data_IF_315118530283
#
_entry.id   IF_315118530283
#
_cell.length_a   1.000
_cell.length_b   1.000
_cell.length_c   1.000
_cell.angle_alpha   90.00
_cell.angle_beta   90.00
_cell.angle_gamma   90.00
#
_symmetry.space_group_name_H-M   'P 1'
#
loop_
_entity.id
_entity.type
_entity.pdbx_description
1 polymer ?
#
# COMPACT_ATOMS: atom_id res chain seq x y z
N UNK A 1 -13.43 1.55 1.97
CA UNK A 1 -12.57 0.29 1.37
C UNK A 1 -12.99 -1.21 1.43
N UNK A 2 -12.72 -1.71 -0.01
CA UNK A 2 -13.60 -2.93 -0.19
C UNK A 2 -12.48 -4.06 -0.72
N UNK A 3 -12.67 -5.16 -0.38
CA UNK A 3 -12.25 -6.86 -1.04
C UNK A 3 -11.89 -6.83 -2.21
N UNK A 4 -11.91 -7.23 -2.92
CA UNK A 4 -12.02 -7.69 -4.45
C UNK A 4 -11.30 -9.33 -4.80
N UNK A 5 -11.34 -9.84 -5.51
CA UNK A 5 -10.39 -10.96 -6.05
C UNK A 5 -9.99 -10.42 -7.28
N UNK A 6 -8.94 -10.47 -7.50
CA UNK A 6 -8.22 -10.23 -8.69
C UNK A 6 -8.10 -11.79 -9.33
N UNK A 7 -8.69 -11.57 -10.83
CA UNK A 7 -7.94 -12.77 -11.81
C UNK A 7 -9.32 -13.57 -11.27
N UNK A 8 -9.91 -13.44 -10.28
CA UNK A 8 -10.81 -14.79 -9.49
C UNK A 8 -9.96 -15.90 -8.19
N UNK A 9 -8.70 -15.33 -8.39
CA UNK A 9 -7.97 -16.11 -7.61
C UNK A 9 -6.85 -15.14 -5.50
N UNK A 10 -6.85 -13.84 -6.30
CA UNK A 10 -5.91 -13.01 -5.35
C UNK A 10 -7.04 -12.20 -4.50
N UNK A 11 -7.11 -12.75 -3.41
CA UNK A 11 -8.01 -11.34 -2.45
C UNK A 11 -7.12 -10.18 -2.29
N UNK A 12 -7.40 -8.68 -2.50
CA UNK A 12 -6.83 -7.71 -2.39
C UNK A 12 -7.97 -6.96 -1.93
N UNK A 13 -7.31 -5.81 -0.75
CA UNK A 13 -7.94 -5.00 -0.14
C UNK A 13 -7.55 -4.00 -1.00
N UNK A 14 -8.35 -2.71 -1.26
CA UNK A 14 -8.18 -1.85 -2.05
C UNK A 14 -9.05 -0.36 -1.37
N UNK A 15 -8.21 0.75 -1.68
CA UNK A 15 -9.08 2.23 -1.12
C UNK A 15 -8.61 3.24 -2.23
N UNK A 16 -9.75 3.67 -2.16
CA UNK A 16 -9.35 4.85 -3.39
C UNK A 16 -9.88 6.21 -2.02
N UNK A 17 -8.73 7.34 -2.23
CA UNK A 17 -8.44 8.50 -1.72
C UNK A 17 -8.80 8.91 -2.56
N UNK A 18 -9.89 10.28 -2.67
CA UNK A 18 -9.62 11.34 -3.54
C UNK A 18 -8.74 12.46 -2.76
N UNK A 19 -8.13 13.19 -4.02
CA UNK A 19 -6.57 14.37 -3.25
C UNK A 19 -7.08 14.92 -2.46
N UNK A 20 -8.93 15.03 -2.25
CA UNK A 20 -9.38 16.55 -1.32
C UNK A 20 -9.94 15.93 -0.08
N UNK A 21 -9.24 14.36 0.16
CA UNK A 21 -9.43 14.03 1.41
C UNK A 21 -8.20 13.62 1.91
N UNK A 22 -7.42 14.09 1.44
CA UNK A 22 -5.91 14.30 2.48
C UNK A 22 -5.35 15.08 2.14
N UNK A 23 -4.16 15.71 2.68
CA UNK A 23 -3.58 17.04 2.81
C UNK A 23 -2.12 16.14 2.24
N UNK A 24 -2.14 14.92 1.43
CA UNK A 24 -0.87 14.40 1.34
C UNK A 24 -0.52 14.63 0.01
N UNK A 25 0.06 15.34 -0.66
CA UNK A 25 0.36 15.60 -2.14
C UNK A 25 0.61 14.65 -3.34
N UNK A 26 1.41 13.34 -2.61
CA UNK A 26 2.43 12.90 -3.60
C UNK A 26 2.41 11.47 -3.25
N UNK A 27 2.98 10.29 -4.10
CA UNK A 27 2.53 9.07 -3.72
C UNK A 27 3.86 9.40 -2.57
N UNK A 28 4.93 9.82 -2.69
CA UNK A 28 5.92 9.65 -1.80
C UNK A 28 5.66 10.32 -0.25
N UNK A 29 5.00 11.19 0.06
CA UNK A 29 4.15 11.69 0.79
C UNK A 29 3.67 10.82 1.47
N UNK A 30 2.48 10.09 0.66
CA UNK A 30 1.58 8.73 1.50
C UNK A 30 2.60 7.78 2.10
N UNK A 31 3.70 7.80 1.08
CA UNK A 31 4.54 6.30 1.63
C UNK A 31 5.11 6.50 2.64
N UNK A 32 5.97 8.02 3.11
CA UNK A 32 6.45 8.84 4.33
C UNK A 32 5.30 8.44 5.26
N UNK A 33 3.70 8.62 5.27
CA UNK A 33 2.98 8.40 5.96
C UNK A 33 3.14 7.34 6.79
N UNK A 34 3.25 5.93 5.84
CA UNK A 34 2.76 4.63 5.57
C UNK A 34 3.70 4.24 6.23
N UNK A 35 5.37 4.61 6.55
CA UNK A 35 6.72 4.34 7.18
C UNK A 35 6.51 4.90 8.12
N UNK A 36 6.18 5.55 8.69
CA UNK A 36 5.90 6.40 10.32
C UNK A 36 4.92 5.48 10.85
N UNK A 37 3.53 5.25 10.60
CA UNK A 37 2.82 3.94 10.83
C UNK A 37 3.38 2.88 11.09
N UNK A 38 4.27 2.46 10.01
CA UNK A 38 5.07 1.07 10.58
C UNK A 38 5.81 1.38 11.35
N UNK A 39 6.78 2.01 11.54
CA UNK A 39 7.83 2.40 12.25
C UNK A 39 7.30 2.40 13.80
N UNK A 40 6.38 3.08 14.12
CA UNK A 40 5.29 2.83 15.48
C UNK A 40 4.81 2.17 15.60
N UNK A 41 4.60 0.26 14.80
CA UNK A 41 3.86 -0.77 15.49
C UNK A 41 5.20 -1.55 16.07
N UNK A 42 4.17 -2.07 17.34
CA UNK A 42 5.56 -3.41 18.05
C UNK A 42 5.81 -4.29 17.09
N UNK A 43 5.35 -4.63 15.98
CA UNK A 43 5.98 -6.05 15.31
C UNK A 43 6.16 -5.52 13.99
N UNK A 44 5.49 -4.94 13.44
CA UNK A 44 6.35 -4.64 11.79
C UNK A 44 7.34 -3.87 11.89
N UNK A 45 8.08 -4.17 10.80
CA UNK A 45 9.24 -3.43 9.92
C UNK A 45 9.11 -3.25 8.83
N UNK A 46 9.66 -2.01 8.80
CA UNK A 46 9.86 -1.50 6.96
C UNK A 46 11.08 -1.91 6.67
N UNK A 47 10.91 -2.02 5.30
CA UNK A 47 12.29 -2.72 4.38
C UNK A 47 12.77 -1.85 3.54
N UNK A 48 11.83 -1.35 2.61
CA UNK A 48 12.32 -0.88 1.52
C UNK A 48 10.90 -0.36 1.18
N UNK A 49 11.14 0.47 -0.23
CA UNK A 49 10.32 1.22 -1.37
C UNK A 49 10.62 0.93 -2.67
N UNK A 50 9.23 0.15 -3.47
CA UNK A 50 10.30 0.05 -4.52
C UNK A 50 9.59 0.69 -5.45
N UNK A 51 10.15 1.80 -6.38
CA UNK A 51 9.83 2.55 -7.55
C UNK A 51 9.30 1.82 -8.83
N UNK A 52 8.09 1.44 -8.93
CA UNK A 52 7.59 0.65 -9.61
C UNK A 52 7.16 1.01 -10.85
N UNK A 53 6.91 2.94 -11.12
CA UNK A 53 7.04 3.05 -12.35
C UNK A 53 8.06 3.85 -12.81
N UNK A 54 9.02 3.84 -12.99
CA UNK A 54 10.46 3.95 -12.87
C UNK A 54 10.78 2.77 -13.65
N UNK A 55 11.06 1.56 -12.80
CA UNK A 55 10.94 0.62 -13.11
C UNK A 55 10.18 -0.15 -14.27
N UNK A 56 9.18 0.17 -14.34
CA UNK A 56 8.27 -0.44 -15.60
C UNK A 56 8.56 0.37 -16.65
N UNK A 57 9.02 2.16 -16.62
CA UNK A 57 9.26 2.84 -17.73
C UNK A 57 10.62 2.57 -18.35
N UNK A 58 11.84 1.92 -17.63
CA UNK A 58 12.95 1.45 -18.12
C UNK A 58 12.59 0.25 -18.76
N UNK A 59 12.22 -0.74 -18.92
CA UNK A 59 12.15 -1.68 -19.63
C UNK A 59 11.62 -1.35 -20.98
N UNK A 60 12.50 -2.45 -22.21
CA UNK A 60 11.97 -1.52 -23.65
C UNK A 60 11.07 -1.99 -24.08
N UNK A 61 9.89 -3.20 -23.63
CA UNK A 61 8.83 -3.18 -24.21
C UNK A 61 7.74 -3.03 -22.53
N UNK A 62 8.27 -2.03 -22.09
CA UNK A 62 7.39 -1.81 -21.04
C UNK A 62 6.33 -0.87 -21.11
N UNK A 63 5.07 -1.17 -20.44
CA UNK A 63 3.98 -0.49 -21.18
C UNK A 63 3.44 0.17 -19.40
N UNK A 64 2.98 1.81 -19.62
CA UNK A 64 1.88 2.26 -18.05
C UNK A 64 0.47 2.62 -18.86
N UNK A 65 -0.41 2.13 -18.03
CA UNK A 65 -1.66 2.84 -17.87
C UNK A 65 -1.61 4.21 -17.72
N UNK A 66 -2.38 5.13 -18.79
CA UNK A 66 -2.17 6.66 -19.30
C UNK A 66 -2.62 7.37 -17.86
N UNK A 67 -3.83 6.76 -17.45
CA UNK A 67 -4.09 7.62 -16.26
C UNK A 67 -2.76 7.50 -14.87
N UNK A 68 -2.06 6.22 -14.72
CA UNK A 68 -1.44 6.17 -13.66
C UNK A 68 0.03 7.21 -13.70
N UNK A 69 0.07 8.19 -13.03
CA UNK A 69 0.81 9.51 -13.20
C UNK A 69 2.04 9.44 -12.02
N UNK A 70 2.46 7.95 -11.01
CA UNK A 70 2.99 7.34 -10.44
C UNK A 70 2.81 6.22 -9.42
N UNK A 71 3.82 4.96 -9.28
CA UNK A 71 3.38 3.94 -8.38
C UNK A 71 4.70 3.63 -7.83
N UNK A 72 4.14 3.38 -6.62
CA UNK A 72 5.53 3.05 -5.78
C UNK A 72 4.69 1.91 -4.95
N UNK A 73 5.83 0.79 -4.13
CA UNK A 73 5.30 -0.07 -3.11
C UNK A 73 6.01 0.35 -1.97
N UNK A 74 5.48 -0.03 -0.66
CA UNK A 74 6.34 0.11 0.76
C UNK A 74 6.52 -1.41 0.80
N UNK A 75 7.43 -1.90 1.48
CA UNK A 75 7.34 -2.98 1.39
C UNK A 75 7.91 -3.26 2.72
N UNK A 76 7.19 -4.15 3.70
CA UNK A 76 7.19 -4.50 5.15
C UNK A 76 7.32 -6.23 5.63
N UNK A 77 7.64 -6.15 6.84
CA UNK A 77 7.80 -7.80 7.19
C UNK A 77 6.83 -7.53 8.46
N UNK A 78 6.41 -8.34 8.59
CA UNK A 78 5.22 -8.56 10.04
C UNK A 78 5.55 -9.81 10.51
N UNK A 79 6.05 -9.71 11.51
CA UNK A 79 6.41 -10.75 12.79
C UNK A 79 7.56 -11.09 13.33
N UNK A 80 7.91 -11.67 14.29
CA UNK A 80 8.54 -11.94 14.75
C UNK A 80 9.89 -13.34 15.09
N UNK A 81 8.87 -14.13 14.36
CA UNK A 81 9.74 -15.32 14.11
C UNK A 81 9.01 -16.28 12.57
N UNK A 82 10.23 -17.25 12.46
CA UNK A 82 10.50 -18.19 10.97
C UNK A 82 9.46 -18.91 11.39
N UNK A 83 9.18 -19.70 11.88
CA UNK A 83 8.72 -20.93 12.60
C UNK A 83 8.48 -22.35 11.30
N UNK A 84 8.61 -21.35 9.93
CA UNK A 84 8.45 -22.46 8.83
C UNK A 84 9.21 -22.44 7.99
N UNK A 85 9.99 -23.25 7.24
CA UNK A 85 10.57 -22.54 5.71
C UNK A 85 9.73 -22.03 4.98
N UNK A 86 8.44 -22.65 4.75
CA UNK A 86 7.46 -21.77 3.45
C UNK A 86 6.77 -20.70 3.60
N UNK A 87 7.24 -19.69 4.98
CA UNK A 87 6.31 -18.73 4.99
C UNK A 87 7.13 -17.41 4.50
N UNK A 88 8.11 -17.86 3.76
CA UNK A 88 9.06 -16.84 2.88
C UNK A 88 7.03 -16.72 1.35
N UNK A 89 7.30 -17.57 1.23
CA UNK A 89 5.98 -17.30 0.37
C UNK A 89 5.02 -16.40 0.62
N UNK A 90 4.89 -15.65 1.77
CA UNK A 90 3.69 -14.70 1.99
C UNK A 90 4.73 -13.43 2.86
N UNK A 91 6.32 -13.68 2.44
CA UNK A 91 6.81 -12.53 3.20
C UNK A 91 7.88 -11.90 2.03
N UNK A 92 8.07 -10.68 2.37
CA UNK A 92 7.99 -9.77 2.62
C UNK A 92 6.15 -9.52 2.65
N UNK A 93 5.47 -8.20 3.50
CA UNK A 93 3.95 -7.99 2.21
C UNK A 93 4.30 -6.63 1.95
N UNK A 94 3.59 -5.83 0.94
CA UNK A 94 3.74 -4.92 0.26
C UNK A 94 1.97 -4.23 0.52
N UNK A 95 2.28 -3.12 0.17
CA UNK A 95 1.17 -1.81 -0.45
C UNK A 95 1.80 -0.95 -1.15
N UNK A 96 1.17 -1.20 -2.17
CA UNK A 96 0.56 -0.21 -3.57
C UNK A 96 -0.16 1.03 -3.10
N UNK A 97 0.77 2.14 -3.78
CA UNK A 97 0.87 3.10 -4.01
C UNK A 97 0.52 3.90 -5.12
N UNK A 98 -0.64 4.28 -5.89
CA UNK A 98 -0.77 4.31 -7.38
C UNK A 98 -1.45 5.87 -7.47
N UNK A 99 -0.64 7.04 -7.94
CA UNK A 99 -1.27 8.39 -7.88
C UNK A 99 -1.91 8.41 -9.71
N UNK A 100 -3.32 8.86 -9.27
CA UNK A 100 -4.16 9.25 -10.58
C UNK A 100 -4.10 10.86 -10.56
N UNK A 101 -4.89 11.43 -11.59
CA UNK A 101 -5.03 13.04 -11.37
C UNK A 101 -6.04 13.44 -10.38
N UNK A 102 -6.85 12.74 -9.96
CA UNK A 102 -7.67 13.22 -8.53
C UNK A 102 -7.77 12.56 -7.46
N UNK A 103 -6.84 11.40 -8.05
CA UNK A 103 -6.72 10.66 -6.64
C UNK A 103 -5.83 9.43 -6.22
N UNK A 104 -5.40 9.17 -4.72
CA UNK A 104 -4.78 7.79 -4.91
C UNK A 104 -5.37 6.70 -4.54
N UNK A 105 -4.92 5.70 -5.35
CA UNK A 105 -5.63 4.08 -4.84
C UNK A 105 -4.30 3.30 -4.13
N UNK A 106 -4.94 2.68 -2.79
CA UNK A 106 -4.06 2.28 -2.02
C UNK A 106 -4.35 0.60 -2.12
N UNK A 107 -3.60 -0.22 -2.37
CA UNK A 107 -3.98 -1.68 -2.41
C UNK A 107 -2.84 -2.02 -1.68
N UNK A 108 -3.11 -3.98 -1.29
CA UNK A 108 -2.60 -4.93 -0.57
C UNK A 108 -3.11 -5.92 -0.69
N UNK A 109 -2.23 -6.92 -0.93
CA UNK A 109 -3.06 -8.81 -0.66
C UNK A 109 -3.33 -8.81 0.77
N UNK A 110 -4.12 -9.99 0.52
CA UNK A 110 -4.77 -10.19 2.62
C UNK A 110 -3.76 -10.92 2.62
N UNK A 111 -3.44 -10.80 4.07
CA UNK A 111 -2.28 -11.20 4.47
C UNK A 111 -2.82 -12.89 5.76
N UNK A 112 -1.91 -14.00 5.83
CA UNK A 112 -2.55 -15.05 6.30
C UNK A 112 -2.68 -14.63 7.72
N UNK A 113 -1.91 -13.84 8.52
CA UNK A 113 -2.15 -13.32 10.06
C UNK A 113 -3.43 -12.49 10.30
N UNK A 114 -4.55 -12.42 10.41
CA UNK A 114 -5.69 -11.46 10.31
C UNK A 114 -4.99 -10.26 11.37
N UNK A 115 -4.61 -10.00 12.20
CA UNK A 115 -3.49 -9.23 12.91
C UNK A 115 -2.96 -8.14 11.77
N UNK A 116 -1.78 -9.06 10.64
CA UNK A 116 -1.52 -8.10 9.96
C UNK A 116 -2.26 -6.95 9.43
N UNK A 117 -3.23 -7.73 8.64
CA UNK A 117 -4.34 -7.51 7.40
C UNK A 117 -4.80 -5.95 8.03
N UNK A 118 -5.60 -6.35 9.62
CA UNK A 118 -6.50 -5.06 10.09
C UNK A 118 -5.05 -3.88 10.68
N UNK A 119 -4.32 -4.33 10.85
CA UNK A 119 -2.90 -3.13 10.91
C UNK A 119 -2.91 -2.33 9.60
N UNK A 120 -2.25 -3.57 8.54
CA UNK A 120 -2.50 -2.71 7.07
C UNK A 120 -3.93 -1.84 6.60
N UNK A 121 -5.09 -2.73 6.83
CA UNK A 121 -6.12 -1.68 6.74
C UNK A 121 -6.17 -0.64 7.76
N UNK A 122 -6.06 -0.32 8.42
CA UNK A 122 -5.78 0.90 9.35
C UNK A 122 -4.68 1.68 9.54
N UNK A 123 -3.46 1.35 8.67
CA UNK A 123 -2.86 2.59 7.93
C UNK A 123 -3.16 3.35 6.64
N UNK A 124 -3.45 2.13 5.93
CA UNK A 124 -4.00 2.79 4.53
C UNK A 124 -5.49 3.77 4.78
N UNK A 125 -6.40 3.45 5.55
CA UNK A 125 -7.57 4.42 6.21
C UNK A 125 -6.62 5.74 6.90
N UNK A 126 -5.41 5.28 7.24
CA UNK A 126 -5.16 6.69 8.13
C UNK A 126 -4.49 8.05 7.01
N UNK A 127 -4.38 7.25 5.84
CA UNK A 127 -4.01 8.46 4.85
C UNK A 127 -5.04 9.45 4.62
N UNK A 128 -6.37 9.39 4.73
CA UNK A 128 -7.24 10.21 4.79
C UNK A 128 -7.62 10.93 6.06
N UNK A 129 -7.42 12.54 6.00
CA UNK A 129 -7.41 13.31 6.73
C UNK A 129 -9.02 13.27 7.76
N UNK A 130 -9.00 13.30 8.97
CA UNK A 130 -10.36 13.36 9.31
C UNK A 130 -11.41 14.97 9.82
N UNK A 131 -9.98 15.55 9.75
CA UNK A 131 -10.19 17.02 9.94
C UNK A 131 -11.20 17.55 8.50
N UNK A 132 -10.37 16.90 7.15
CA UNK A 132 -11.24 17.26 6.36
C UNK A 132 -12.47 16.54 6.07
N UNK A 133 -12.65 15.19 6.65
CA UNK A 133 -13.65 14.36 5.78
C UNK A 133 -15.22 15.03 7.06
N UNK A 134 -14.38 15.91 8.00
CA UNK A 134 -15.51 16.69 9.01
C UNK A 134 -16.33 17.44 8.77
N UNK A 135 -15.45 18.45 7.66
CA UNK A 135 -15.73 19.28 7.04
C UNK A 135 -16.57 19.73 5.89
N UNK A 136 -16.54 19.00 5.34
CA UNK A 136 -17.46 18.29 3.85
C UNK A 136 -18.42 17.65 4.08
#
# INVERSE_FOLDING_TARGET
MKQVTLMKKYPIFELDIDKSETSLKSVDEVLEHLKSQIDSHPVATFIAIFDHYSHTKSLADGEIAKEILDAKNIILCFGKKLPKPNLLGVRPRAIGVVELEDKFILSFMEAPNPDATEAMKGWVKSVIDVNKLLTT
#
